data_IF_688772103599
#
_entry.id   IF_688772103599
#
_cell.length_a   1.000
_cell.length_b   1.000
_cell.length_c   1.000
_cell.angle_alpha   90.00
_cell.angle_beta   90.00
_cell.angle_gamma   90.00
#
_symmetry.space_group_name_H-M   'P 1'
#
loop_
_entity.id
_entity.type
_entity.pdbx_description
1 polymer ?
#
# COMPACT_ATOMS: atom_id res chain seq x y z
N UNK A 1 18.08 -11.76 -45.80
CA UNK A 1 18.46 -10.48 -45.08
C UNK A 1 17.20 -10.36 -44.24
N UNK A 2 16.42 -10.69 -43.49
CA UNK A 2 14.68 -10.95 -43.06
C UNK A 2 15.03 -9.58 -42.24
N UNK A 3 14.65 -8.41 -42.76
CA UNK A 3 14.30 -7.74 -42.18
C UNK A 3 13.79 -7.69 -40.90
N UNK A 4 14.53 -7.16 -40.33
CA UNK A 4 14.02 -7.29 -38.39
C UNK A 4 13.08 -5.91 -38.55
N UNK A 5 12.19 -5.76 -38.97
CA UNK A 5 11.13 -4.83 -38.12
C UNK A 5 11.09 -4.07 -37.20
N UNK A 6 11.38 -2.70 -37.62
CA UNK A 6 12.16 -2.04 -36.20
C UNK A 6 10.66 -2.04 -35.06
N UNK A 7 11.06 -2.41 -33.80
CA UNK A 7 10.29 -2.39 -32.73
C UNK A 7 9.98 -0.88 -32.69
N UNK A 8 8.26 -0.76 -33.08
CA UNK A 8 7.85 0.86 -32.57
C UNK A 8 8.03 1.10 -31.38
N UNK A 9 9.06 2.52 -31.58
CA UNK A 9 9.60 3.27 -30.54
C UNK A 9 7.81 3.78 -29.72
N UNK A 10 8.40 3.24 -27.78
CA UNK A 10 7.44 2.82 -27.28
C UNK A 10 6.10 4.26 -27.34
N UNK A 11 5.12 3.13 -27.86
CA UNK A 11 3.32 3.58 -27.81
C UNK A 11 3.16 4.41 -27.11
N UNK A 12 3.10 4.57 -25.59
CA UNK A 12 3.12 5.40 -24.78
C UNK A 12 4.29 6.03 -24.38
N UNK A 13 3.86 7.57 -24.02
CA UNK A 13 5.10 8.58 -23.71
C UNK A 13 5.25 8.55 -21.97
N UNK A 14 3.70 8.77 -21.28
CA UNK A 14 3.66 7.97 -19.83
C UNK A 14 4.02 6.81 -19.33
N UNK A 15 4.45 6.07 -18.45
CA UNK A 15 5.55 7.25 -17.68
C UNK A 15 6.73 7.19 -17.87
N UNK A 16 7.95 8.40 -17.21
CA UNK A 16 8.85 8.20 -17.72
C UNK A 16 9.63 8.14 -16.24
N UNK A 17 10.79 7.89 -15.62
CA UNK A 17 10.95 8.35 -14.27
C UNK A 17 10.59 9.32 -13.87
N UNK A 18 11.04 10.83 -14.54
CA UNK A 18 10.44 12.06 -14.46
C UNK A 18 9.12 12.00 -14.00
N UNK A 19 8.16 11.41 -14.63
CA UNK A 19 6.75 11.61 -14.31
C UNK A 19 6.56 11.73 -13.09
N UNK A 20 7.23 9.96 -12.67
CA UNK A 20 6.89 9.38 -11.37
C UNK A 20 7.42 9.95 -10.28
N UNK A 21 8.73 10.82 -10.89
CA UNK A 21 9.51 12.10 -9.59
C UNK A 21 8.27 12.98 -9.43
N UNK A 22 7.51 13.76 -10.32
CA UNK A 22 6.83 14.66 -10.47
C UNK A 22 5.46 14.33 -9.98
N UNK A 23 5.28 12.92 -10.17
CA UNK A 23 3.51 12.86 -9.02
C UNK A 23 4.14 12.48 -7.88
N UNK A 24 4.87 12.29 -7.56
CA UNK A 24 5.28 12.17 -5.73
C UNK A 24 5.72 13.56 -5.12
N UNK A 25 6.13 14.45 -6.22
CA UNK A 25 6.38 15.87 -5.51
C UNK A 25 4.63 16.90 -5.74
N UNK A 26 3.97 16.28 -6.63
CA UNK A 26 2.25 16.65 -6.12
C UNK A 26 1.94 16.10 -5.32
N UNK A 27 2.28 14.68 -4.65
CA UNK A 27 1.49 14.04 -4.01
C UNK A 27 2.04 14.96 -2.67
N UNK A 28 2.78 15.76 -2.15
CA UNK A 28 3.75 16.26 -0.63
C UNK A 28 3.13 17.82 -1.11
N UNK A 29 2.39 18.20 -2.01
CA UNK A 29 1.65 19.36 -2.58
C UNK A 29 0.81 19.64 -1.57
N UNK A 30 0.16 18.07 -2.41
CA UNK A 30 -1.66 17.76 -2.07
C UNK A 30 -1.70 17.65 -0.14
N UNK A 31 -0.89 17.11 0.35
CA UNK A 31 -0.59 17.07 1.41
C UNK A 31 -1.40 19.00 2.14
N UNK A 32 -1.11 20.21 1.73
CA UNK A 32 -1.13 21.42 2.07
C UNK A 32 -2.22 22.00 1.56
N UNK A 33 -2.57 21.19 0.01
CA UNK A 33 -4.19 22.03 0.02
C UNK A 33 -5.71 20.45 0.95
N UNK A 34 -4.99 19.53 0.98
CA UNK A 34 -5.61 18.90 1.90
C UNK A 34 -5.66 19.90 3.42
N UNK A 35 -4.87 20.21 4.01
CA UNK A 35 -5.01 21.09 5.25
C UNK A 35 -5.83 22.83 4.75
N UNK A 36 -5.72 22.79 3.89
CA UNK A 36 -6.09 23.93 3.36
C UNK A 36 -7.77 24.11 3.42
N UNK A 37 -8.07 22.73 2.93
CA UNK A 37 -9.66 22.42 2.61
C UNK A 37 -9.82 21.88 4.09
N UNK A 38 -9.51 20.97 4.85
CA UNK A 38 -9.99 20.79 6.18
C UNK A 38 -10.14 22.51 7.25
N UNK A 39 -9.20 23.40 7.06
CA UNK A 39 -9.43 24.51 7.09
C UNK A 39 -10.84 24.90 7.45
N UNK A 40 -11.13 25.43 5.99
CA UNK A 40 -12.01 25.99 5.01
C UNK A 40 -13.29 24.86 5.66
N UNK A 41 -13.66 24.25 5.40
CA UNK A 41 -14.36 23.28 5.94
C UNK A 41 -14.86 23.16 7.46
N UNK A 42 -13.88 23.97 8.27
CA UNK A 42 -14.17 24.16 9.41
C UNK A 42 -13.53 23.39 10.43
N UNK A 43 -12.66 22.43 10.07
CA UNK A 43 -11.51 21.43 11.24
C UNK A 43 -10.65 22.56 11.82
N UNK A 44 -10.23 22.61 13.42
CA UNK A 44 -9.44 22.46 13.94
C UNK A 44 -7.86 22.02 13.52
N UNK A 45 -6.98 22.86 13.27
CA UNK A 45 -5.05 21.92 13.37
C UNK A 45 -5.05 20.93 14.21
N UNK A 46 -4.81 19.80 14.58
CA UNK A 46 -4.51 19.05 15.47
C UNK A 46 -3.32 19.81 15.95
N UNK A 47 -2.99 19.57 17.37
CA UNK A 47 -2.22 20.02 18.39
C UNK A 47 -0.87 19.25 17.68
N UNK A 48 0.23 20.01 17.56
CA UNK A 48 1.48 19.64 17.57
C UNK A 48 2.21 18.74 18.32
N UNK A 49 2.08 18.89 19.66
CA UNK A 49 2.52 17.75 20.98
C UNK A 49 1.94 16.06 20.62
N UNK A 50 0.57 16.45 20.13
CA UNK A 50 -0.48 15.49 20.18
C UNK A 50 0.23 14.33 19.00
N UNK A 51 0.56 15.32 17.62
CA UNK A 51 1.15 14.65 16.53
C UNK A 51 2.29 13.73 17.09
N UNK A 52 3.05 14.87 17.49
CA UNK A 52 4.73 13.77 17.77
C UNK A 52 4.56 12.92 18.56
N UNK A 53 3.20 12.72 19.62
CA UNK A 53 3.31 11.76 20.69
C UNK A 53 3.58 12.09 22.35
N UNK A 54 4.23 13.24 22.24
CA UNK A 54 4.65 14.01 23.51
C UNK A 54 3.34 13.57 24.50
N UNK A 55 1.84 14.19 23.87
CA UNK A 55 1.22 13.77 24.72
C UNK A 55 0.25 13.08 24.74
N UNK A 56 -0.35 11.87 25.62
CA UNK A 56 -1.02 10.86 25.54
C UNK A 56 -2.74 11.98 24.99
N UNK A 57 -3.42 11.41 24.14
CA UNK A 57 -4.41 12.34 23.51
C UNK A 57 -6.21 12.14 24.42
N UNK A 58 -6.84 12.54 24.67
CA UNK A 58 -7.89 12.23 25.40
C UNK A 58 -9.42 11.50 24.41
N UNK A 59 -10.51 10.94 24.46
CA UNK A 59 -10.62 9.71 23.42
C UNK A 59 -11.21 11.35 22.56
N UNK A 60 -12.17 12.14 22.97
CA UNK A 60 -12.40 13.28 22.27
C UNK A 60 -11.21 13.50 21.26
N UNK A 61 -10.23 13.82 21.46
CA UNK A 61 -9.37 14.22 21.00
C UNK A 61 -8.84 13.37 19.56
N UNK A 62 -8.46 12.06 19.60
CA UNK A 62 -8.52 10.64 19.09
C UNK A 62 -9.68 11.19 17.92
N UNK A 63 -10.97 11.31 18.68
CA UNK A 63 -11.72 10.98 17.50
C UNK A 63 -12.08 12.05 16.47
N UNK A 64 -11.44 13.66 17.03
CA UNK A 64 -11.42 14.97 16.05
C UNK A 64 -10.34 14.21 15.52
N UNK A 65 -8.88 14.25 15.62
CA UNK A 65 -7.88 13.62 15.23
C UNK A 65 -8.64 12.75 13.59
N UNK A 66 -9.00 11.35 13.94
CA UNK A 66 -9.61 9.91 13.04
C UNK A 66 -10.14 11.07 12.21
N UNK A 67 -10.97 12.30 12.67
CA UNK A 67 -12.22 13.18 11.77
C UNK A 67 -11.37 13.64 10.57
N UNK A 68 -10.03 14.72 10.86
CA UNK A 68 -9.74 15.35 10.62
C UNK A 68 -8.57 14.77 9.54
N UNK A 69 -8.02 13.62 9.88
CA UNK A 69 -7.17 12.38 8.83
C UNK A 69 -7.87 12.07 7.92
N UNK A 70 -9.44 11.86 8.02
CA UNK A 70 -10.25 10.99 7.31
C UNK A 70 -10.67 11.96 5.88
N UNK A 71 -10.70 13.30 6.78
CA UNK A 71 -11.06 14.41 5.30
C UNK A 71 -9.86 14.51 4.92
N UNK A 72 -8.97 15.17 5.30
CA UNK A 72 -7.54 14.97 4.71
C UNK A 72 -7.27 14.25 3.82
N UNK A 73 -6.97 12.98 4.36
CA UNK A 73 -6.48 11.72 3.14
C UNK A 73 -7.65 11.79 2.24
N UNK A 74 -9.09 11.89 2.21
CA UNK A 74 -9.79 11.86 0.91
C UNK A 74 -9.65 13.17 0.10
N UNK A 75 -9.66 13.95 0.75
CA UNK A 75 -9.13 14.98 -0.52
C UNK A 75 -7.74 15.02 -1.14
N UNK A 76 -7.13 14.88 -0.41
CA UNK A 76 -5.37 15.05 -1.02
C UNK A 76 -5.48 13.19 -1.49
N UNK A 77 -5.73 12.31 -1.33
CA UNK A 77 -5.76 11.30 -2.41
C UNK A 77 -7.10 11.30 -3.73
N UNK A 78 -7.89 11.56 -3.27
CA UNK A 78 -8.87 11.80 -4.46
C UNK A 78 -8.56 13.07 -5.42
N UNK A 79 -7.43 13.89 -5.05
CA UNK A 79 -7.36 14.82 -6.19
C UNK A 79 -6.03 14.28 -6.48
N UNK A 80 -5.19 13.38 -5.67
CA UNK A 80 -3.80 12.63 -6.37
C UNK A 80 -4.19 11.89 -7.57
N UNK A 81 -5.45 11.25 -7.68
CA UNK A 81 -6.30 10.45 -8.61
C UNK A 81 -6.39 11.05 -9.45
N UNK A 82 -7.25 12.16 -9.41
CA UNK A 82 -7.55 12.79 -10.39
C UNK A 82 -6.42 13.48 -11.43
N UNK A 83 -5.83 14.36 -10.96
CA UNK A 83 -4.56 14.59 -11.24
C UNK A 83 -3.46 13.93 -11.70
N UNK A 84 -3.57 12.31 -11.11
CA UNK A 84 -2.55 11.17 -11.80
C UNK A 84 -3.55 10.85 -13.22
N UNK A 85 -4.75 10.57 -13.71
CA UNK A 85 -5.38 10.20 -14.45
C UNK A 85 -5.49 11.06 -15.76
N UNK A 86 -5.45 12.62 -15.05
CA UNK A 86 -5.56 13.77 -16.31
C UNK A 86 -3.47 13.54 -16.68
N UNK A 87 -3.15 13.82 -16.36
CA UNK A 87 -1.91 13.88 -16.41
C UNK A 87 -1.18 12.56 -17.34
N UNK A 88 -1.48 11.55 -17.00
CA UNK A 88 -1.58 10.57 -17.70
C UNK A 88 -2.15 10.79 -19.40
N UNK A 89 -3.31 11.40 -19.22
CA UNK A 89 -3.70 11.57 -20.18
C UNK A 89 -3.03 12.49 -21.23
N UNK A 90 -3.03 13.85 -20.53
CA UNK A 90 -1.82 14.77 -21.44
C UNK A 90 -0.97 14.10 -21.57
N UNK A 91 -0.03 13.32 -21.07
CA UNK A 91 1.15 12.81 -21.88
C UNK A 91 1.42 11.21 -22.65
N UNK A 92 0.07 11.11 -22.94
CA UNK A 92 -0.38 10.14 -23.86
C UNK A 92 -0.10 8.75 -23.52
N UNK A 93 -0.31 8.58 -21.93
CA UNK A 93 -0.18 7.06 -21.44
C UNK A 93 -1.32 5.85 -21.99
N UNK A 94 -0.89 4.89 -21.04
CA UNK A 94 -2.18 3.76 -21.53
C UNK A 94 -3.89 4.58 -21.39
N UNK A 95 -4.67 4.07 -21.56
CA UNK A 95 -6.22 4.28 -21.38
C UNK A 95 -6.65 3.01 -20.02
N UNK A 96 -5.84 2.12 -20.17
CA UNK A 96 -6.13 0.33 -19.50
C UNK A 96 -6.16 1.10 -18.31
N UNK A 97 -7.29 0.76 -17.50
CA UNK A 97 -6.83 1.43 -15.93
C UNK A 97 -6.91 -0.62 -15.40
N UNK A 98 -8.27 -0.35 -14.38
CA UNK A 98 -8.56 -1.39 -13.37
C UNK A 98 -8.69 -2.75 -14.07
N UNK A 99 -8.55 -3.59 -13.82
CA UNK A 99 -8.56 -5.05 -14.06
C UNK A 99 -9.36 -5.77 -13.07
N UNK A 100 -10.61 -6.29 -13.13
CA UNK A 100 -11.42 -6.87 -12.42
C UNK A 100 -11.76 -7.87 -12.71
N UNK A 101 -11.41 -9.02 -11.96
CA UNK A 101 -11.77 -10.60 -12.21
C UNK A 101 -11.55 -10.86 -10.73
N UNK A 102 -12.94 -11.90 -10.74
CA UNK A 102 -13.51 -12.96 -9.74
C UNK A 102 -12.26 -13.80 -9.13
N UNK A 103 -11.18 -14.08 -10.01
CA UNK A 103 -10.54 -15.27 -9.49
C UNK A 103 -9.50 -15.16 -8.62
N UNK A 104 -9.20 -13.88 -8.68
CA UNK A 104 -8.49 -13.41 -6.71
C UNK A 104 -9.04 -13.36 -5.58
N UNK A 105 -10.54 -13.36 -5.88
CA UNK A 105 -11.20 -13.85 -4.59
C UNK A 105 -11.30 -15.22 -4.18
N UNK A 106 -10.93 -16.54 -4.53
CA UNK A 106 -10.57 -17.40 -3.87
C UNK A 106 -9.96 -17.39 -2.49
N UNK A 107 -11.06 -17.84 -1.97
CA UNK A 107 -10.29 -17.84 0.06
C UNK A 107 -9.24 -18.36 0.43
N UNK A 108 -8.74 -19.30 -0.35
CA UNK A 108 -7.43 -20.30 -0.10
C UNK A 108 -6.10 -19.16 -0.47
N UNK A 109 -6.44 -18.06 -1.61
CA UNK A 109 -5.28 -17.41 -2.37
C UNK A 109 -4.80 -15.97 -0.96
N UNK A 110 -6.42 -16.00 -0.83
CA UNK A 110 -6.34 -14.35 0.22
C UNK A 110 -6.04 -15.13 1.72
N UNK A 111 -6.50 -16.51 2.00
CA UNK A 111 -5.67 -16.61 3.16
C UNK A 111 -3.78 -16.92 3.46
N UNK A 112 -3.57 -17.12 2.17
CA UNK A 112 -2.03 -17.69 2.20
C UNK A 112 -1.55 -15.94 1.32
N UNK A 113 -2.06 -15.14 0.74
CA UNK A 113 -2.05 -13.68 0.90
C UNK A 113 -1.22 -13.06 2.21
N UNK A 114 -2.14 -13.55 2.90
CA UNK A 114 -2.57 -12.50 4.26
C UNK A 114 -1.37 -13.17 5.02
N UNK A 115 -1.20 -14.68 5.51
CA UNK A 115 0.06 -15.33 5.99
C UNK A 115 1.17 -14.65 5.12
N UNK A 116 1.43 -14.65 4.38
CA UNK A 116 2.53 -14.12 3.38
C UNK A 116 2.45 -12.56 3.93
N UNK A 117 2.22 -11.75 3.70
CA UNK A 117 2.02 -10.21 4.62
C UNK A 117 2.69 -10.23 5.67
N UNK A 118 1.99 -11.00 6.79
CA UNK A 118 2.22 -10.92 8.36
C UNK A 118 3.24 -11.06 8.42
N UNK A 119 3.59 -12.56 7.86
CA UNK A 119 5.22 -13.11 8.00
C UNK A 119 5.98 -12.31 7.12
N UNK A 120 5.94 -11.45 6.51
CA UNK A 120 6.61 -10.59 5.75
C UNK A 120 6.80 -9.29 6.96
N UNK A 121 5.99 -8.90 7.26
CA UNK A 121 5.90 -8.18 8.28
C UNK A 121 7.33 -8.17 9.35
N UNK A 122 7.48 -9.50 9.84
CA UNK A 122 8.20 -9.88 11.24
C UNK A 122 9.28 -10.54 10.25
N UNK A 123 9.26 -10.61 8.98
CA UNK A 123 11.19 -10.98 9.08
C UNK A 123 11.64 -9.84 8.34
N UNK A 124 11.32 -8.30 8.10
CA UNK A 124 11.53 -7.01 7.67
C UNK A 124 11.67 -6.00 9.06
N UNK A 125 11.20 -6.73 10.51
CA UNK A 125 10.80 -5.90 11.43
C UNK A 125 13.24 -5.62 12.12
N UNK A 126 13.74 -6.20 11.67
CA UNK A 126 14.96 -6.06 12.18
C UNK A 126 15.68 -4.78 11.22
N UNK A 127 15.27 -4.57 10.16
CA UNK A 127 15.43 -3.61 8.95
C UNK A 127 14.58 -2.49 9.28
N UNK A 128 13.56 -2.83 9.97
CA UNK A 128 12.49 -1.52 10.68
C UNK A 128 12.78 -1.08 11.67
N UNK A 129 13.70 -1.80 12.71
CA UNK A 129 14.17 -1.68 13.92
C UNK A 129 15.24 -0.73 14.04
N UNK A 130 15.84 -0.09 13.12
CA UNK A 130 17.03 0.63 12.65
C UNK A 130 16.33 1.76 12.12
N UNK A 131 15.12 2.30 12.07
CA UNK A 131 14.47 3.34 11.27
C UNK A 131 13.59 4.02 12.29
N UNK A 132 13.40 5.35 12.42
CA UNK A 132 12.88 5.84 13.29
C UNK A 132 11.29 5.64 13.61
N UNK A 133 10.30 4.96 14.20
CA UNK A 133 9.52 5.08 14.00
C UNK A 133 8.30 5.91 14.55
N UNK A 134 7.01 6.32 13.56
CA UNK A 134 6.13 7.71 14.20
C UNK A 134 5.49 7.40 14.66
N UNK A 135 4.63 8.01 15.61
CA UNK A 135 3.57 7.98 16.33
C UNK A 135 2.41 7.38 15.33
N UNK A 136 1.93 6.52 16.15
CA UNK A 136 0.47 6.55 15.69
C UNK A 136 -0.67 7.06 15.84
N UNK A 137 -0.54 8.05 16.97
CA UNK A 137 -1.68 8.69 17.61
C UNK A 137 -2.05 10.06 16.49
N UNK A 138 -1.04 10.19 15.20
CA UNK A 138 -1.76 10.80 13.71
C UNK A 138 -3.21 9.89 13.03
N UNK A 139 -3.15 8.65 13.66
CA UNK A 139 -4.43 8.31 13.05
C UNK A 139 -5.43 8.29 13.74
N UNK A 140 -5.33 8.91 15.24
CA UNK A 140 -6.92 8.61 16.05
C UNK A 140 -7.24 6.99 16.22
N UNK A 141 -8.45 7.07 16.99
CA UNK A 141 -9.04 5.81 17.03
C UNK A 141 -10.66 5.86 16.73
N UNK A 142 -11.25 4.87 17.12
CA UNK A 142 -12.71 4.76 16.63
C UNK A 142 -12.97 4.36 15.06
N UNK A 143 -14.35 4.89 15.09
CA UNK A 143 -15.22 4.96 13.74
C UNK A 143 -14.11 5.57 12.71
N UNK A 144 -13.74 6.81 12.42
CA UNK A 144 -13.31 7.67 11.43
C UNK A 144 -12.06 6.81 10.99
N UNK A 145 -11.55 6.52 12.09
CA UNK A 145 -10.04 5.85 12.11
C UNK A 145 -9.84 4.31 11.35
N UNK A 146 -10.84 3.52 11.56
CA UNK A 146 -11.43 2.05 10.98
C UNK A 146 -11.41 2.21 9.36
N UNK A 147 -12.57 3.62 9.08
CA UNK A 147 -12.96 3.90 7.97
C UNK A 147 -11.58 4.26 7.07
N UNK A 148 -10.78 4.38 7.43
CA UNK A 148 -9.65 5.43 6.56
C UNK A 148 -8.74 4.45 6.58
N UNK A 149 -8.46 4.29 7.35
CA UNK A 149 -7.59 3.16 7.83
C UNK A 149 -7.66 1.35 6.95
N UNK A 150 -8.55 1.61 7.13
CA UNK A 150 -9.54 -0.09 6.84
C UNK A 150 -10.22 -0.08 5.31
N UNK A 151 -10.34 0.75 4.87
CA UNK A 151 -11.55 1.06 3.74
C UNK A 151 -10.92 2.02 2.87
N UNK A 152 -10.93 3.31 3.16
CA UNK A 152 -10.49 4.16 2.51
C UNK A 152 -9.09 4.49 2.19
N UNK A 153 -7.90 3.98 2.75
CA UNK A 153 -6.90 3.58 2.16
C UNK A 153 -6.14 2.61 1.54
N UNK A 154 -6.87 1.29 1.33
CA UNK A 154 -6.67 0.44 0.70
C UNK A 154 -7.06 0.57 -0.74
N UNK A 155 -8.49 1.06 -0.51
CA UNK A 155 -9.32 1.26 -1.92
C UNK A 155 -9.08 2.40 -2.66
N UNK A 156 -8.20 3.27 -2.45
CA UNK A 156 -7.99 5.04 -2.83
C UNK A 156 -6.06 4.24 -3.70
N UNK A 157 -5.71 3.75 -2.50
CA UNK A 157 -4.12 3.46 -2.72
C UNK A 157 -4.11 2.32 -3.67
N UNK A 158 -4.88 1.22 -3.48
CA UNK A 158 -4.64 0.04 -4.77
C UNK A 158 -5.22 1.02 -6.39
N UNK A 159 -6.11 1.63 -6.12
CA UNK A 159 -6.68 2.32 -7.16
C UNK A 159 -5.60 3.11 -8.00
N UNK A 160 -4.88 4.02 -7.10
CA UNK A 160 -3.61 4.82 -7.55
C UNK A 160 -2.78 3.54 -8.26
N UNK A 161 -2.03 2.85 -7.12
CA UNK A 161 -0.52 2.38 -7.20
C UNK A 161 -1.19 1.10 -8.32
N UNK A 162 -1.95 0.50 -8.51
CA UNK A 162 -2.21 -0.91 -9.41
C UNK A 162 -3.01 -0.66 -10.57
N UNK A 163 -4.32 0.02 -9.98
CA UNK A 163 -5.29 0.53 -11.53
C UNK A 163 -4.27 1.54 -12.26
N UNK A 164 -3.52 2.57 -11.77
CA UNK A 164 -3.10 3.80 -12.60
C UNK A 164 -1.53 3.52 -13.08
N UNK A 165 -0.88 3.56 -11.72
CA UNK A 165 0.89 3.81 -12.06
C UNK A 165 1.37 2.31 -12.30
N UNK A 166 0.92 1.07 -11.64
CA UNK A 166 1.62 -0.21 -12.45
C UNK A 166 1.11 -0.77 -13.49
N UNK A 167 -0.32 -0.44 -14.07
CA UNK A 167 -0.95 -0.63 -14.90
C UNK A 167 -0.18 0.15 -16.52
N UNK A 168 0.02 1.43 -16.12
CA UNK A 168 0.90 2.27 -16.72
C UNK A 168 2.22 2.12 -17.02
N UNK A 169 3.33 2.01 -15.95
CA UNK A 169 4.57 0.79 -16.59
C UNK A 169 4.53 -0.03 -16.97
N UNK A 170 3.65 -1.28 -16.68
CA UNK A 170 3.59 -2.53 -17.41
C UNK A 170 3.38 -2.39 -19.11
N UNK A 171 2.64 -1.53 -19.00
CA UNK A 171 2.07 -1.60 -20.82
C UNK A 171 3.80 -0.64 -21.39
N UNK A 172 3.96 -0.04 -20.57
CA UNK A 172 5.71 0.44 -21.25
C UNK A 172 6.49 -0.07 -21.00
N UNK A 173 7.05 -0.36 -19.98
CA UNK A 173 8.39 -1.14 -19.69
C UNK A 173 8.18 -2.50 -19.61
N UNK A 174 6.93 -3.64 -19.30
CA UNK A 174 6.92 -4.36 -18.54
C UNK A 174 6.37 -4.60 -17.32
N UNK A 175 6.31 -6.43 -17.11
CA UNK A 175 5.69 -6.05 -16.11
C UNK A 175 6.86 -6.50 -14.94
N UNK A 176 7.82 -6.71 -14.88
CA UNK A 176 9.52 -6.49 -13.65
C UNK A 176 9.29 -5.01 -13.66
N UNK A 177 9.48 -3.79 -14.44
CA UNK A 177 9.91 -2.78 -13.97
C UNK A 177 8.45 -2.48 -13.13
N UNK A 178 7.01 -2.70 -13.83
CA UNK A 178 5.98 -2.44 -13.10
C UNK A 178 5.68 -2.69 -11.95
N UNK A 179 5.99 -4.04 -11.29
CA UNK A 179 6.07 -4.56 -9.83
C UNK A 179 7.36 -3.66 -9.16
N UNK A 180 8.75 -3.51 -9.63
CA UNK A 180 9.28 -2.65 -8.58
C UNK A 180 8.84 -1.11 -8.72
N UNK A 181 8.62 -0.41 -9.65
CA UNK A 181 8.44 1.14 -9.57
C UNK A 181 7.01 1.18 -8.99
N UNK A 182 6.22 0.36 -8.92
CA UNK A 182 4.96 1.21 -8.68
C UNK A 182 4.87 0.53 -6.85
N UNK A 183 5.91 -0.70 -6.22
CA UNK A 183 6.02 -0.57 -5.17
C UNK A 183 6.54 0.66 -4.54
N UNK A 184 7.85 0.86 -5.44
CA UNK A 184 8.91 1.97 -5.06
C UNK A 184 8.08 3.34 -4.75
N UNK A 185 7.03 3.45 -5.63
CA UNK A 185 5.87 4.59 -5.89
C UNK A 185 5.21 4.68 -4.57
N UNK A 186 4.71 3.89 -4.27
CA UNK A 186 3.69 3.11 -3.36
C UNK A 186 4.51 3.68 -1.30
N UNK A 187 5.85 2.88 -1.70
CA UNK A 187 6.47 3.26 -0.61
C UNK A 187 6.53 4.53 -0.33
N UNK A 188 7.55 5.50 -1.54
CA UNK A 188 7.31 6.52 -0.94
C UNK A 188 5.98 7.89 -0.47
N UNK A 189 5.12 7.52 -0.82
CA UNK A 189 3.84 7.75 -0.72
C UNK A 189 3.35 8.06 1.05
N UNK A 190 4.16 7.16 1.97
CA UNK A 190 4.29 6.65 3.16
C UNK A 190 4.70 7.72 4.19
N UNK A 191 5.72 8.42 3.13
CA UNK A 191 6.77 10.09 3.96
C UNK A 191 7.58 9.82 5.28
N UNK A 192 7.65 8.60 5.68
CA UNK A 192 8.46 8.15 7.10
C UNK A 192 8.81 6.89 6.82
N UNK A 193 10.19 7.00 6.57
CA UNK A 193 11.30 5.39 6.61
C UNK A 193 11.17 3.96 6.74
N UNK A 194 10.52 4.16 8.26
CA UNK A 194 10.08 2.99 8.40
C UNK A 194 8.56 2.27 7.32
N UNK A 195 7.93 3.19 7.77
CA UNK A 195 6.72 2.56 6.59
C UNK A 195 6.99 2.80 5.49
N UNK A 196 7.95 3.26 4.40
CA UNK A 196 8.17 3.24 3.20
C UNK A 196 9.12 1.44 3.14
N UNK A 197 9.54 0.81 4.03
CA UNK A 197 10.41 -0.36 3.61
C UNK A 197 8.99 -1.12 3.96
N UNK A 198 7.93 -1.38 4.90
CA UNK A 198 7.18 -1.87 5.11
C UNK A 198 5.81 -2.07 3.90
N UNK A 199 5.85 -0.67 2.97
CA UNK A 199 4.66 -0.37 2.44
C UNK A 199 5.37 -0.92 0.92
N UNK A 200 7.13 -1.17 0.77
CA UNK A 200 7.72 -1.25 -0.54
C UNK A 200 7.60 -2.86 -0.56
N UNK A 201 7.83 -3.73 0.51
CA UNK A 201 7.43 -5.06 0.83
C UNK A 201 6.20 -5.38 0.46
N UNK A 202 5.53 -5.15 1.27
CA UNK A 202 3.61 -5.10 0.90
C UNK A 202 3.47 -4.74 -0.27
N UNK A 203 4.04 -3.88 -1.01
CA UNK A 203 3.42 -3.59 -2.80
C UNK A 203 3.81 -4.41 -3.74
N UNK A 204 5.35 -5.20 -3.38
CA UNK A 204 5.69 -6.10 -4.49
C UNK A 204 5.16 -7.32 -4.15
N UNK A 205 3.99 -7.54 -2.54
CA UNK A 205 3.57 -8.57 -2.82
C UNK A 205 2.20 -8.62 -3.30
N UNK A 206 1.36 -7.29 -2.97
CA UNK A 206 -0.04 -7.38 -3.58
C UNK A 206 0.21 -6.90 -5.36
N UNK A 207 1.03 -5.98 -5.62
CA UNK A 207 1.90 -6.03 -7.18
C UNK A 207 1.61 -7.23 -7.81
N UNK A 208 2.36 -8.68 -6.66
CA UNK A 208 2.71 -9.79 -7.60
C UNK A 208 1.05 -10.71 -7.69
N UNK A 209 0.75 -10.69 -6.96
CA UNK A 209 -1.21 -10.54 -6.84
C UNK A 209 -1.64 -10.17 -7.75
N UNK A 210 -1.78 -8.95 -7.82
CA UNK A 210 -2.54 -8.33 -8.62
C UNK A 210 -2.34 -8.75 -10.67
N UNK A 211 -1.18 -8.57 -10.80
CA UNK A 211 -0.45 -9.11 -12.06
C UNK A 211 -1.16 -10.26 -12.47
N UNK A 212 -0.78 -11.66 -11.40
CA UNK A 212 -1.34 -12.92 -11.64
C UNK A 212 -3.00 -12.99 -11.89
N UNK A 213 -3.46 -12.31 -11.05
CA UNK A 213 -4.93 -12.50 -10.65
C UNK A 213 -5.70 -11.45 -12.02
N UNK A 214 -5.01 -10.92 -12.28
CA UNK A 214 -6.01 -9.37 -12.64
C UNK A 214 -7.06 -8.60 -11.75
N UNK A 215 -7.07 -8.62 -10.64
CA UNK A 215 -8.03 -8.61 -9.49
C UNK A 215 -7.89 -7.58 -8.74
N UNK A 216 -8.50 -6.02 -8.55
CA UNK A 216 -8.23 -5.31 -8.31
C UNK A 216 -9.11 -5.30 -6.62
N UNK A 217 -10.11 -6.43 -6.43
CA UNK A 217 -10.49 -6.47 -5.53
C UNK A 217 -9.93 -7.51 -4.80
N UNK A 218 -9.35 -8.69 -5.21
CA UNK A 218 -8.45 -9.09 -4.24
C UNK A 218 -7.04 -8.32 -3.83
N UNK A 219 -6.81 -7.77 -4.12
CA UNK A 219 -5.51 -6.76 -3.61
C UNK A 219 -6.14 -5.91 -2.39
N UNK A 220 -7.18 -5.24 -2.92
CA UNK A 220 -7.81 -4.24 -1.96
C UNK A 220 -8.45 -4.70 -0.70
N UNK A 221 -8.84 -6.15 -0.82
CA UNK A 221 -9.56 -7.01 0.70
C UNK A 221 -7.47 -7.79 1.30
N UNK A 222 -6.93 -7.98 0.71
CA UNK A 222 -5.81 -8.19 1.09
C UNK A 222 -5.35 -7.10 2.32
N UNK A 223 -5.26 -5.96 1.22
CA UNK A 223 -4.67 -4.77 2.06
C UNK A 223 -5.14 -4.26 2.95
N UNK A 224 -6.89 -4.42 2.98
CA UNK A 224 -7.47 -4.17 4.05
C UNK A 224 -7.80 -4.68 5.63
N UNK A 225 -7.43 -6.32 5.34
CA UNK A 225 -7.25 -7.50 6.34
C UNK A 225 -5.70 -7.13 6.72
N UNK A 226 -4.65 -6.48 5.91
CA UNK A 226 -3.45 -6.25 6.59
C UNK A 226 -3.42 -5.27 7.36
N UNK A 227 -3.86 -4.10 7.16
CA UNK A 227 -4.27 -2.73 8.02
C UNK A 227 -5.28 -3.22 9.12
N UNK A 228 -6.59 -4.13 9.02
CA UNK A 228 -7.40 -4.42 9.49
C UNK A 228 -6.20 -4.74 11.17
N UNK A 229 -5.55 -5.84 10.75
CA UNK A 229 -4.40 -6.52 12.04
C UNK A 229 -3.20 -5.22 12.19
N UNK A 230 -3.15 -4.85 11.73
CA UNK A 230 -2.21 -3.21 12.27
C UNK A 230 -3.16 -2.27 12.99
N UNK A 231 -4.21 -1.91 12.81
CA UNK A 231 -5.03 -1.49 13.54
C UNK A 231 -5.32 -1.60 14.90
N UNK A 232 -5.55 -3.21 14.93
CA UNK A 232 -5.93 -4.11 15.99
C UNK A 232 -4.57 -4.41 16.49
N UNK A 233 -3.52 -4.21 16.61
CA UNK A 233 -2.25 -3.87 17.52
C UNK A 233 -2.40 -2.38 18.08
N UNK A 234 -2.49 -1.62 16.97
CA UNK A 234 -2.72 0.12 17.44
C UNK A 234 -4.00 -0.20 18.54
N UNK A 235 -4.83 -0.56 18.61
CA UNK A 235 -5.78 -0.75 19.70
C UNK A 235 -5.71 -1.25 21.16
N UNK A 236 -5.46 -2.29 21.26
CA UNK A 236 -4.48 -3.13 22.46
C UNK A 236 -3.35 -2.16 22.88
N UNK A 237 -2.57 -1.34 22.29
CA UNK A 237 -1.94 -0.16 22.64
C UNK A 237 -0.30 -0.75 22.44
N UNK A 238 -0.06 -1.82 21.22
CA UNK A 238 0.53 -2.27 20.58
C UNK A 238 1.39 -1.30 19.37
N UNK A 239 0.99 -0.30 19.21
CA UNK A 239 1.55 0.58 18.39
C UNK A 239 2.98 1.03 18.54
N UNK A 240 3.75 0.76 17.64
CA UNK A 240 5.32 0.96 17.73
C UNK A 240 6.22 -0.27 18.39
N UNK A 241 5.37 -1.24 19.14
CA UNK A 241 5.91 -2.14 19.56
C UNK A 241 6.27 -3.31 18.52
N UNK A 242 7.99 -3.83 18.39
CA UNK A 242 8.19 -4.68 18.37
C UNK A 242 7.95 -6.55 18.50
N UNK A 243 7.50 -7.24 17.37
CA UNK A 243 7.76 -8.38 18.23
C UNK A 243 8.76 -8.90 18.97
N UNK A 244 9.95 -8.28 18.98
CA UNK A 244 11.10 -8.49 19.79
C UNK A 244 11.06 -8.12 21.36
N UNK A 245 10.22 -6.77 21.15
CA UNK A 245 10.08 -6.09 22.31
C UNK A 245 8.81 -6.96 23.04
N UNK A 246 7.55 -7.27 22.30
CA UNK A 246 6.42 -7.75 23.30
C UNK A 246 7.06 -8.98 23.92
N UNK A 247 8.01 -9.64 23.26
CA UNK A 247 8.14 -11.40 23.51
C UNK A 247 9.31 -10.80 24.98
N UNK A 248 10.30 -10.26 24.92
CA UNK A 248 10.82 -10.15 25.81
C UNK A 248 12.30 -10.77 25.99
N UNK A 249 12.22 -11.89 25.00
CA UNK A 249 13.01 -12.77 25.08
C UNK A 249 14.03 -13.42 23.79
N UNK A 250 15.14 -13.24 23.16
CA UNK A 250 15.93 -13.26 22.34
C UNK A 250 15.61 -14.40 21.73
N UNK A 251 15.60 -15.80 22.12
CA UNK A 251 15.41 -17.11 22.35
C UNK A 251 14.40 -17.17 21.47
N UNK A 252 13.07 -16.31 21.77
CA UNK A 252 11.50 -16.69 21.58
C UNK A 252 11.62 -16.34 20.22
N UNK A 253 12.17 -14.65 20.64
CA UNK A 253 11.96 -14.24 19.09
C UNK A 253 13.17 -14.84 18.15
N UNK A 254 13.56 -15.72 18.29
CA UNK A 254 14.85 -16.33 17.14
C UNK A 254 13.77 -17.37 16.38
N UNK A 255 12.92 -17.96 17.48
CA UNK A 255 11.89 -19.08 17.26
C UNK A 255 10.69 -18.40 16.32
N UNK A 256 10.04 -17.46 16.49
CA UNK A 256 9.30 -16.69 16.19
C UNK A 256 9.62 -16.03 14.70
N UNK A 257 10.98 -15.81 14.51
CA UNK A 257 11.38 -15.23 13.09
C UNK A 257 12.11 -16.57 12.21
N UNK A 258 12.45 -17.08 12.79
CA UNK A 258 12.29 -18.66 11.56
C UNK A 258 11.23 -19.30 11.17
N UNK A 259 10.40 -19.59 12.25
CA UNK A 259 8.61 -19.61 11.76
C UNK A 259 8.04 -19.12 10.51
N UNK A 260 8.39 -16.97 10.98
CA UNK A 260 8.36 -16.77 9.92
C UNK A 260 8.74 -16.47 8.80
N UNK A 261 10.10 -16.65 8.89
CA UNK A 261 10.53 -16.80 7.29
C UNK A 261 10.18 -18.73 6.88
N UNK A 262 9.67 -19.40 7.18
CA UNK A 262 9.63 -20.92 6.71
C UNK A 262 7.60 -20.46 6.29
N UNK A 263 6.73 -19.62 7.23
CA UNK A 263 5.62 -19.06 6.94
C UNK A 263 5.60 -18.39 5.52
N UNK A 264 7.02 -17.55 5.44
CA UNK A 264 7.05 -16.27 3.97
C UNK A 264 7.19 -17.55 2.80
N UNK A 265 8.23 -18.63 3.21
CA UNK A 265 8.65 -19.47 1.88
C UNK A 265 7.14 -20.42 1.36
N UNK A 266 6.60 -20.73 2.29
CA UNK A 266 5.54 -21.81 2.16
C UNK A 266 4.47 -20.88 1.41
N UNK A 267 4.06 -19.82 2.10
CA UNK A 267 3.25 -19.13 2.06
C UNK A 267 3.22 -18.15 -0.07
N UNK A 268 4.48 -17.77 -0.38
CA UNK A 268 4.79 -17.79 -1.38
C UNK A 268 4.84 -19.13 -2.56
N UNK A 269 5.64 -19.82 -1.98
CA UNK A 269 5.08 -21.49 -2.79
C UNK A 269 3.75 -21.78 -2.86
N UNK A 270 2.97 -21.85 -2.09
CA UNK A 270 1.31 -21.99 -1.68
C UNK A 270 0.59 -21.20 -2.76
N UNK A 271 1.06 -19.65 -3.36
CA UNK A 271 0.06 -18.79 -3.94
C UNK A 271 0.54 -19.22 -5.20
N UNK A 272 2.24 -19.39 -5.71
CA UNK A 272 2.41 -20.06 -6.80
C UNK A 272 1.96 -21.31 -7.17
N UNK A 273 1.54 -22.34 -6.68
CA UNK A 273 0.61 -23.25 -6.66
C UNK A 273 -0.71 -23.06 -7.53
N UNK A 274 -1.53 -22.41 -6.51
CA UNK A 274 -2.59 -21.84 -6.46
C UNK A 274 -2.92 -21.10 -8.09
N UNK A 275 -1.94 -20.24 -8.45
CA UNK A 275 -1.87 -18.92 -10.05
C UNK A 275 -1.50 -20.14 -10.79
N UNK A 276 -0.50 -21.32 -10.87
CA UNK A 276 -0.72 -22.08 -11.28
C UNK A 276 -1.54 -22.96 -11.70
N UNK A 277 -2.65 -23.52 -11.16
CA UNK A 277 -3.50 -24.60 -11.69
C UNK A 277 -4.58 -23.42 -12.39
N UNK A 278 -4.99 -21.83 -11.67
CA UNK A 278 -5.85 -21.14 -12.28
C UNK A 278 -5.52 -20.99 -13.71
N UNK A 279 -4.15 -20.91 -13.65
CA UNK A 279 -3.47 -20.66 -15.78
C UNK A 279 -3.95 -21.54 -16.14
N UNK A 280 -3.72 -23.49 -15.70
CA UNK A 280 -4.10 -24.39 -16.42
C UNK A 280 -5.69 -24.77 -16.53
N UNK A 281 -5.88 -24.17 -15.57
CA UNK A 281 -8.12 -24.58 -15.67
C UNK A 281 -8.17 -23.48 -17.19
N UNK A 282 -7.94 -22.72 -17.79
CA UNK A 282 -8.40 -22.38 -18.98
C UNK A 282 -8.94 -20.71 -18.61
N UNK A 283 -9.67 -19.58 -19.45
CA UNK A 283 -10.32 -19.01 -19.34
C UNK A 283 -11.95 -19.62 -18.86
N UNK A 284 -12.35 -20.47 -18.93
CA UNK A 284 -13.72 -20.96 -19.27
C UNK A 284 -14.21 -22.27 -17.67
N UNK A 285 -12.63 -22.37 -16.62
CA UNK A 285 -12.80 -23.71 -15.58
C UNK A 285 -13.78 -22.67 -14.22
#
# INVERSE_FOLDING_TARGET
DRGQTPQPAHKYRFPTLIDLLALVGIWYLLQFVGLLAARLAGFDFPDWDLLRGNVAPTPEQQDALARFTAFTYLVTMGLMILFTLFYRRLRHGTRKTLRFSARGLNPVLLLWGLVMMLAAGIVIEPVVELLPMPSSAVYGRGFWAIITLVVMAPLLEEFLCRGIILESVRAKYGVVAALFLSSAFFAVLHGHPALAVNAFVMGLILGFIYIETNSIFSVVLLHAMNNGAAFLLIMVGLDGATIRSVIGSDTLYTIVYVVALVLFAASGYMIYRLLARVQRAGPFA
#
